data_IF_504003129650
#
_entry.id   IF_504003129650
#
_cell.length_a   1.000
_cell.length_b   1.000
_cell.length_c   1.000
_cell.angle_alpha   90.00
_cell.angle_beta   90.00
_cell.angle_gamma   90.00
#
_symmetry.space_group_name_H-M   'P 1'
#
loop_
_entity.id
_entity.type
_entity.pdbx_description
1 polymer ?
#
# COMPACT_ATOMS: atom_id res chain seq x y z
N UNK A 1 -20.44 23.04 -18.53
CA UNK A 1 -20.17 22.63 -17.27
C UNK A 1 -20.29 20.46 -17.35
N UNK A 2 -21.24 20.37 -17.85
CA UNK A 2 -21.70 18.88 -17.90
C UNK A 2 -20.56 18.07 -18.88
N UNK A 3 -20.40 18.70 -19.91
CA UNK A 3 -19.01 18.06 -20.69
C UNK A 3 -17.96 18.10 -20.13
N UNK A 4 -17.30 18.80 -19.02
CA UNK A 4 -16.31 18.50 -17.90
C UNK A 4 -16.42 17.54 -17.17
N UNK A 5 -17.67 17.75 -16.02
CA UNK A 5 -17.65 17.19 -15.25
C UNK A 5 -18.16 15.68 -15.25
N UNK A 6 -18.86 14.96 -16.22
CA UNK A 6 -19.21 13.49 -16.34
C UNK A 6 -17.84 12.50 -17.14
N UNK A 7 -17.35 13.19 -17.79
CA UNK A 7 -15.90 12.63 -18.66
C UNK A 7 -14.88 12.56 -17.07
N UNK A 8 -14.55 13.47 -16.02
CA UNK A 8 -14.11 13.61 -15.08
C UNK A 8 -14.56 12.49 -14.07
N UNK A 9 -16.00 12.50 -13.63
CA UNK A 9 -16.15 11.74 -12.34
C UNK A 9 -16.33 9.83 -13.32
N UNK A 10 -16.68 10.19 -14.44
CA UNK A 10 -16.52 8.42 -14.49
C UNK A 10 -14.66 8.10 -14.83
N UNK A 11 -14.42 9.02 -14.85
CA UNK A 11 -12.45 9.02 -15.16
C UNK A 11 -11.95 8.42 -13.27
N UNK A 12 -12.06 9.00 -13.09
CA UNK A 12 -12.02 9.09 -11.62
C UNK A 12 -12.06 7.78 -11.04
N UNK A 13 -13.21 7.92 -10.78
CA UNK A 13 -14.69 6.31 -10.48
C UNK A 13 -14.04 4.92 -11.02
N UNK A 14 -14.19 4.84 -12.46
CA UNK A 14 -12.94 3.42 -13.06
C UNK A 14 -11.41 3.49 -12.47
N UNK A 15 -11.23 4.61 -12.43
CA UNK A 15 -9.45 4.31 -12.27
C UNK A 15 -9.24 4.01 -10.64
N UNK A 16 -10.34 4.27 -9.66
CA UNK A 16 -9.87 4.30 -8.67
C UNK A 16 -10.52 2.16 -8.04
N UNK A 17 -11.50 2.55 -8.77
CA UNK A 17 -11.88 0.45 -9.25
C UNK A 17 -10.99 0.23 -9.55
N UNK A 18 -10.02 -0.14 -10.92
CA UNK A 18 -8.71 -0.65 -10.87
C UNK A 18 -7.88 -0.88 -10.18
N UNK A 19 -7.71 0.54 -9.30
CA UNK A 19 -6.28 0.32 -8.45
C UNK A 19 -6.91 -0.01 -7.16
N UNK A 20 -8.31 -0.37 -6.80
CA UNK A 20 -8.34 -1.67 -5.67
C UNK A 20 -8.58 -2.70 -6.34
N UNK A 21 -8.88 -2.96 -7.72
CA UNK A 21 -8.55 -4.58 -7.92
C UNK A 21 -6.74 -4.68 -7.88
N UNK A 22 -6.22 -4.14 -8.49
CA UNK A 22 -4.76 -4.25 -8.81
C UNK A 22 -4.19 -4.56 -7.23
N UNK A 23 -4.75 -3.75 -6.11
CA UNK A 23 -4.12 -3.91 -4.89
C UNK A 23 -4.57 -5.43 -4.36
N UNK A 24 -5.94 -5.56 -4.64
CA UNK A 24 -6.30 -6.58 -4.28
C UNK A 24 -5.45 -8.19 -4.97
N UNK A 25 -5.52 -7.97 -6.03
CA UNK A 25 -4.82 -8.90 -7.24
C UNK A 25 -3.62 -8.97 -6.83
N UNK A 26 -2.69 -7.94 -6.20
CA UNK A 26 -1.30 -8.50 -5.69
C UNK A 26 -1.06 -8.42 -4.42
N UNK A 27 -2.08 -8.03 -3.39
CA UNK A 27 -2.01 -8.42 -1.91
C UNK A 27 -2.58 -9.80 -1.75
N UNK A 28 -3.84 -10.78 -2.12
CA UNK A 28 -4.23 -11.96 -2.03
C UNK A 28 -3.77 -12.30 -2.92
N UNK A 29 -3.56 -11.82 -3.93
CA UNK A 29 -3.60 -13.40 -5.28
C UNK A 29 -1.99 -13.89 -5.27
N UNK A 30 -1.29 -12.62 -5.64
CA UNK A 30 0.30 -12.68 -6.03
C UNK A 30 0.80 -12.98 -4.55
N UNK A 31 0.00 -12.16 -3.55
CA UNK A 31 1.10 -12.45 -2.23
C UNK A 31 2.01 -11.72 -2.54
N UNK A 32 2.18 -10.19 -2.83
CA UNK A 32 3.43 -9.32 -3.64
C UNK A 32 2.63 -8.48 -3.03
N UNK A 33 4.01 -7.70 -2.11
CA UNK A 33 3.72 -6.25 -1.51
C UNK A 33 4.66 -5.65 -2.11
N UNK A 34 5.52 -4.88 -3.39
CA UNK A 34 6.45 -4.64 -4.70
C UNK A 34 6.26 -3.61 -4.81
N UNK A 35 7.16 -3.28 -5.86
CA UNK A 35 6.87 -2.26 -6.95
C UNK A 35 5.97 -2.17 -7.80
N UNK A 36 6.00 -3.06 -7.98
CA UNK A 36 3.88 -3.19 -8.45
C UNK A 36 3.25 -1.99 -8.40
N UNK A 37 3.01 -2.45 -6.81
CA UNK A 37 1.85 -1.62 -6.12
C UNK A 37 1.79 -0.39 -5.67
N UNK A 38 3.30 0.15 -5.32
CA UNK A 38 3.59 1.36 -5.22
C UNK A 38 4.21 2.53 -6.76
N UNK A 39 4.42 1.58 -7.55
CA UNK A 39 4.93 2.63 -8.25
C UNK A 39 4.38 2.26 -9.50
N UNK A 40 4.32 1.15 -10.54
CA UNK A 40 3.83 0.96 -11.85
C UNK A 40 2.04 1.08 -11.55
N UNK A 41 1.30 -0.05 -10.64
CA UNK A 41 -0.30 0.94 -10.50
C UNK A 41 -0.38 2.32 -10.58
N UNK A 42 0.06 2.91 -9.32
CA UNK A 42 -0.25 4.27 -9.89
C UNK A 42 -0.11 4.65 -11.16
N UNK A 43 1.64 4.72 -11.64
CA UNK A 43 1.54 4.69 -12.64
C UNK A 43 1.03 4.89 -13.60
N UNK A 44 0.28 3.77 -14.14
CA UNK A 44 -0.29 2.75 -15.03
C UNK A 44 -1.91 3.72 -14.67
N UNK A 45 -2.43 3.71 -13.45
CA UNK A 45 -3.89 4.01 -13.10
C UNK A 45 -3.84 5.80 -13.46
N UNK A 46 -2.68 6.52 -13.37
CA UNK A 46 -2.80 7.60 -13.75
C UNK A 46 -2.58 7.76 -15.17
N UNK A 47 -1.97 7.07 -15.95
CA UNK A 47 -2.16 7.02 -17.44
C UNK A 47 -3.27 6.70 -17.92
N UNK A 48 -4.30 5.37 -17.61
CA UNK A 48 -5.40 5.53 -17.25
C UNK A 48 -6.45 6.35 -17.24
N UNK A 49 -6.53 7.10 -16.40
CA UNK A 49 -6.87 8.20 -15.61
C UNK A 49 -7.27 9.42 -16.84
N UNK A 50 -5.92 9.58 -16.98
CA UNK A 50 -6.05 10.86 -18.15
C UNK A 50 -6.54 10.40 -19.43
N UNK A 51 -6.09 8.84 -20.33
CA UNK A 51 -6.43 8.58 -21.51
C UNK A 51 -8.40 8.57 -21.20
N UNK A 52 -8.76 8.01 -20.38
CA UNK A 52 -10.33 8.40 -20.06
C UNK A 52 -10.79 9.15 -20.32
N UNK A 53 -10.30 10.34 -19.55
CA UNK A 53 -10.90 11.51 -19.61
C UNK A 53 -10.77 12.59 -20.91
N UNK A 54 -9.40 12.23 -21.66
CA UNK A 54 -9.18 12.45 -23.44
C UNK A 54 -9.76 11.82 -23.86
N UNK A 55 -10.66 10.67 -24.13
CA UNK A 55 -11.18 9.62 -24.55
C UNK A 55 -12.27 10.66 -25.94
N UNK A 56 -13.24 11.37 -25.31
CA UNK A 56 -14.68 11.85 -26.26
C UNK A 56 -13.84 13.42 -26.50
N UNK A 57 -13.10 14.27 -26.19
CA UNK A 57 -12.72 15.41 -26.67
C UNK A 57 -11.41 15.73 -26.03
N UNK A 58 -10.31 16.56 -26.73
CA UNK A 58 -9.55 16.84 -26.48
C UNK A 58 -9.07 17.96 -25.22
N UNK A 59 -8.67 17.15 -23.87
CA UNK A 59 -8.82 18.18 -22.91
C UNK A 59 -7.15 18.71 -22.63
N UNK A 60 -7.41 19.98 -21.79
CA UNK A 60 -5.36 20.35 -21.69
C UNK A 60 -4.95 19.79 -20.71
N UNK A 61 -3.51 19.46 -21.07
CA UNK A 61 -2.63 19.19 -20.03
C UNK A 61 -3.15 19.22 -18.57
N UNK A 62 -3.13 20.25 -18.67
CA UNK A 62 -3.38 20.27 -16.63
C UNK A 62 -4.64 19.87 -15.98
N UNK A 63 -5.92 19.81 -17.07
CA UNK A 63 -7.05 19.40 -16.56
C UNK A 63 -6.71 17.92 -16.11
N UNK A 64 -6.12 16.45 -17.36
CA UNK A 64 -5.78 15.96 -17.53
C UNK A 64 -4.76 15.29 -16.04
N UNK A 65 -3.78 16.52 -16.04
CA UNK A 65 -3.25 16.37 -14.40
C UNK A 65 -4.14 16.19 -13.15
N UNK A 66 -5.06 16.89 -13.37
CA UNK A 66 -5.62 17.03 -11.83
C UNK A 66 -6.60 16.17 -11.94
N UNK A 67 -7.38 15.41 -13.20
CA UNK A 67 -8.00 14.33 -13.00
C UNK A 67 -7.27 13.05 -12.43
N UNK A 68 -5.91 13.08 -13.02
CA UNK A 68 -5.35 12.18 -12.29
C UNK A 68 -4.76 11.79 -11.20
N UNK A 69 -4.34 13.07 -10.61
CA UNK A 69 -3.98 13.24 -9.07
C UNK A 69 -5.45 13.10 -8.09
N UNK A 70 -6.36 13.99 -8.72
CA UNK A 70 -7.80 13.69 -8.04
C UNK A 70 -7.82 11.57 -7.51
N UNK A 71 -7.83 11.19 -8.69
CA UNK A 71 -8.05 10.14 -8.72
C UNK A 71 -7.26 8.99 -7.98
N UNK A 72 -5.63 9.61 -7.93
CA UNK A 72 -4.97 8.87 -7.11
C UNK A 72 -5.44 9.32 -5.83
N UNK A 73 -5.90 10.43 -4.81
CA UNK A 73 -6.51 10.82 -3.83
C UNK A 73 -7.21 10.26 -3.44
N UNK A 74 -8.48 9.71 -4.44
CA UNK A 74 -9.45 9.40 -4.55
C UNK A 74 -9.54 7.86 -3.86
N UNK A 75 -8.83 7.07 -4.32
CA UNK A 75 -8.48 5.89 -4.33
C UNK A 75 -7.46 5.42 -2.95
N UNK A 76 -6.23 6.76 -2.59
CA UNK A 76 -5.88 6.04 -0.99
C UNK A 76 -7.02 6.77 -0.08
N UNK A 77 -8.46 7.64 -0.33
CA UNK A 77 -9.29 7.60 0.71
C UNK A 77 -9.61 6.38 0.69
N UNK A 78 -10.31 5.71 -0.43
CA UNK A 78 -11.03 4.68 -0.88
C UNK A 78 -10.43 3.38 -0.05
N UNK A 79 -8.83 3.42 -0.01
CA UNK A 79 -8.63 2.15 0.65
C UNK A 79 -8.44 2.59 1.77
N UNK A 80 -8.36 2.96 2.30
CA UNK A 80 -8.54 3.79 4.09
C UNK A 80 -10.16 3.46 4.23
N UNK A 81 -10.83 4.04 3.99
CA UNK A 81 -12.33 4.38 4.06
C UNK A 81 -12.94 2.17 4.44
N UNK A 82 -12.06 1.65 3.20
CA UNK A 82 -12.37 0.19 3.11
C UNK A 82 -11.99 -0.64 3.98
N UNK A 83 -11.13 -0.12 5.09
CA UNK A 83 -9.87 -0.70 5.43
C UNK A 83 -8.56 -1.37 4.86
N UNK A 84 -8.74 -1.63 3.94
CA UNK A 84 -7.90 -2.22 2.77
C UNK A 84 -6.03 -1.92 3.46
N UNK A 85 -5.95 -0.48 4.01
CA UNK A 85 -4.53 0.04 4.49
C UNK A 85 -4.87 0.97 5.84
N UNK A 86 -4.23 0.67 6.85
CA UNK A 86 -4.02 1.85 7.65
C UNK A 86 -3.56 2.98 7.42
N UNK A 87 -4.05 4.24 8.08
CA UNK A 87 -3.92 5.73 7.70
C UNK A 87 -2.66 5.99 7.60
N UNK A 88 -1.81 5.59 8.62
CA UNK A 88 -0.35 5.73 8.36
C UNK A 88 0.04 4.99 6.92
N UNK A 89 -0.12 3.91 6.86
CA UNK A 89 0.83 3.14 5.73
C UNK A 89 0.34 4.26 4.41
N UNK A 90 -0.95 4.36 4.29
CA UNK A 90 -1.42 5.62 3.19
C UNK A 90 -0.42 6.85 3.52
N UNK A 91 -0.45 7.69 4.58
CA UNK A 91 0.15 8.55 4.73
C UNK A 91 2.24 8.45 4.30
N UNK A 92 2.43 7.35 4.38
CA UNK A 92 3.50 7.01 4.22
C UNK A 92 3.92 6.89 2.55
N UNK A 93 3.01 6.24 2.04
CA UNK A 93 2.50 5.69 0.75
C UNK A 93 2.20 6.82 -0.32
N UNK A 94 1.59 8.00 0.23
CA UNK A 94 1.18 9.06 -0.61
C UNK A 94 1.85 9.97 -1.81
N UNK A 95 3.24 10.21 -0.32
CA UNK A 95 4.24 11.14 -1.29
C UNK A 95 5.00 9.89 -2.42
N UNK A 96 5.00 9.23 -2.51
CA UNK A 96 5.37 8.10 -3.79
C UNK A 96 4.37 7.78 -4.72
N UNK A 97 3.42 7.47 -4.42
CA UNK A 97 1.99 7.06 -5.27
C UNK A 97 1.50 8.27 -5.77
N UNK A 98 1.46 9.48 -5.40
CA UNK A 98 0.61 10.82 -5.87
C UNK A 98 2.01 11.25 -7.34
N UNK A 99 2.75 11.59 -6.87
CA UNK A 99 3.71 11.50 -8.20
C UNK A 99 3.63 10.98 -9.16
N UNK A 100 3.53 9.76 -9.26
CA UNK A 100 3.27 8.30 -9.87
C UNK A 100 2.03 8.76 -10.53
N UNK A 101 1.46 8.95 -10.20
CA UNK A 101 0.09 8.79 -10.61
C UNK A 101 -0.44 10.54 -11.65
N UNK A 102 0.63 11.59 -11.07
CA UNK A 102 0.99 12.85 -11.87
C UNK A 102 1.97 12.26 -13.22
N UNK A 103 2.82 11.73 -12.81
CA UNK A 103 3.52 11.09 -14.06
C UNK A 103 2.57 10.45 -15.16
N UNK A 104 1.73 9.24 -14.41
CA UNK A 104 1.56 8.93 -15.31
C UNK A 104 0.01 9.50 -16.06
N UNK A 105 -0.25 10.46 -15.51
CA UNK A 105 -1.26 11.31 -16.19
C UNK A 105 -0.65 12.23 -17.36
N UNK A 106 0.84 12.66 -16.62
CA UNK A 106 1.27 13.69 -17.66
C UNK A 106 1.78 12.27 -19.22
N UNK A 107 2.34 11.26 -19.32
CA UNK A 107 2.33 10.26 -19.97
C UNK A 107 1.27 10.17 -21.11
N UNK A 108 0.48 9.63 -20.19
CA UNK A 108 -0.86 9.17 -20.65
C UNK A 108 -1.57 10.07 -21.42
N UNK A 109 -1.41 10.88 -21.05
CA UNK A 109 -1.91 12.45 -22.03
C UNK A 109 -1.19 12.66 -23.31
N UNK A 110 0.25 12.51 -23.35
CA UNK A 110 0.99 12.66 -24.37
C UNK A 110 0.92 11.51 -25.54
N UNK A 111 0.98 10.20 -24.30
CA UNK A 111 0.99 9.62 -25.58
C UNK A 111 -0.52 9.59 -25.98
N UNK A 112 -1.49 9.95 -25.56
CA UNK A 112 -2.89 9.64 -26.39
C UNK A 112 -3.24 10.71 -27.21
N UNK A 113 -2.49 11.60 -27.02
CA UNK A 113 -2.49 12.82 -27.94
C UNK A 113 -1.44 12.37 -29.11
N UNK A 114 -0.54 11.93 -29.48
CA UNK A 114 0.50 11.15 -30.37
C UNK A 114 -0.41 9.72 -31.38
N UNK A 115 -1.04 9.21 -30.53
CA UNK A 115 -1.59 7.91 -31.15
C UNK A 115 -3.10 7.73 -31.30
N UNK A 116 -3.96 9.16 -30.88
CA UNK A 116 -5.13 9.65 -31.42
C UNK A 116 -5.64 9.12 -32.69
N UNK A 117 -4.62 9.98 -33.63
CA UNK A 117 -5.18 9.70 -34.76
C UNK A 117 -4.91 8.30 -35.75
N UNK A 118 -3.98 7.34 -35.20
CA UNK A 118 -3.91 6.09 -35.53
C UNK A 118 -5.12 5.16 -35.10
N UNK A 119 -5.01 5.68 -33.82
CA UNK A 119 -5.63 4.33 -32.76
C UNK A 119 -6.77 4.82 -32.58
N UNK A 120 -8.38 4.52 -33.28
CA UNK A 120 -9.53 5.67 -32.94
C UNK A 120 -9.94 4.98 -31.45
N UNK A 121 -10.52 5.33 -30.99
CA UNK A 121 -11.98 5.09 -29.76
C UNK A 121 -10.79 4.26 -28.50
N UNK A 122 -11.43 3.04 -28.10
CA UNK A 122 -11.21 2.75 -26.85
C UNK A 122 -10.08 2.01 -26.55
N UNK A 123 -9.53 1.65 -27.61
CA UNK A 123 -8.39 0.66 -27.64
C UNK A 123 -6.70 1.11 -26.91
N UNK A 124 -6.73 2.63 -26.82
CA UNK A 124 -5.33 2.58 -26.09
C UNK A 124 -5.57 2.13 -24.51
N UNK A 125 -7.06 2.56 -23.91
CA UNK A 125 -7.48 2.26 -22.67
C UNK A 125 -7.29 0.74 -22.58
N UNK A 126 -7.85 0.03 -23.21
CA UNK A 126 -8.08 -1.67 -22.73
C UNK A 126 -6.61 -2.43 -23.14
N UNK A 127 -5.59 -1.94 -23.85
CA UNK A 127 -3.99 -2.06 -23.88
C UNK A 127 -3.39 -1.83 -22.55
N UNK A 128 -3.60 -0.64 -22.59
CA UNK A 128 -2.97 0.18 -20.60
C UNK A 128 -3.97 -0.96 -20.11
N UNK A 129 -4.87 -1.38 -19.61
CA UNK A 129 -6.45 -2.13 -18.92
C UNK A 129 -5.21 -3.94 -18.50
N UNK A 130 -5.02 -4.19 -20.06
CA UNK A 130 -4.28 -5.46 -20.16
C UNK A 130 -2.84 -5.69 -19.17
N UNK A 131 -2.20 -4.60 -19.94
CA UNK A 131 -0.79 -4.68 -19.39
C UNK A 131 -0.56 -5.07 -18.04
N UNK A 132 -1.15 -3.89 -17.14
CA UNK A 132 -1.47 -3.69 -15.47
C UNK A 132 -1.42 -5.18 -15.10
N UNK A 133 -1.75 -5.89 -14.81
CA UNK A 133 -1.77 -7.48 -14.57
C UNK A 133 -1.01 -8.32 -14.82
N UNK A 134 -0.62 -8.14 -16.65
CA UNK A 134 0.67 -8.70 -17.10
C UNK A 134 1.76 -8.43 -16.06
N UNK A 135 2.02 -6.79 -16.13
CA UNK A 135 3.37 -6.38 -15.30
C UNK A 135 3.68 -6.96 -13.71
N UNK A 136 1.98 -6.99 -12.88
CA UNK A 136 2.14 -7.78 -11.55
C UNK A 136 2.42 -8.63 -11.77
N UNK A 137 2.13 -10.04 -12.35
CA UNK A 137 2.15 -11.22 -12.43
C UNK A 137 3.82 -11.22 -13.14
N UNK A 138 4.38 -10.52 -14.01
CA UNK A 138 5.58 -10.24 -14.29
C UNK A 138 6.09 -10.21 -12.83
N UNK A 139 6.25 -9.40 -12.45
CA UNK A 139 6.78 -9.25 -11.19
C UNK A 139 6.74 -10.58 -10.22
N UNK A 140 5.54 -10.65 -9.99
CA UNK A 140 5.72 -11.56 -9.16
C UNK A 140 6.51 -13.50 -9.27
N UNK A 141 6.73 -13.34 -10.63
CA UNK A 141 8.33 -14.08 -10.59
C UNK A 141 9.41 -14.21 -10.81
N UNK A 142 9.58 -12.79 -10.25
CA UNK A 142 10.82 -11.87 -9.89
C UNK A 142 11.62 -12.83 -8.64
N UNK A 143 12.51 -13.40 -8.60
CA UNK A 143 13.16 -14.04 -7.10
C UNK A 143 12.93 -12.87 -6.10
N UNK A 144 12.36 -12.71 -4.94
CA UNK A 144 12.96 -11.41 -4.03
C UNK A 144 13.60 -12.33 -3.27
N UNK A 145 15.37 -11.03 -3.20
CA UNK A 145 16.39 -11.47 -2.60
C UNK A 145 15.79 -11.27 -1.16
N UNK A 146 15.21 -11.92 -0.24
CA UNK A 146 15.55 -11.43 1.23
C UNK A 146 16.34 -10.58 1.81
N UNK A 147 16.94 -9.67 1.76
CA UNK A 147 17.78 -9.15 2.53
C UNK A 147 17.56 -8.43 3.59
N UNK A 148 17.91 -9.68 4.68
CA UNK A 148 17.90 -9.78 6.22
C UNK A 148 18.45 -8.17 6.63
N UNK A 149 17.74 -7.34 6.89
CA UNK A 149 18.26 -6.29 7.39
C UNK A 149 18.71 -6.06 9.70
N UNK A 150 19.41 -6.09 9.69
CA UNK A 150 19.26 -6.19 11.09
C UNK A 150 18.91 -4.78 11.31
N UNK A 151 18.13 -4.58 12.64
CA UNK A 151 18.13 -2.58 12.69
C UNK A 151 18.23 -3.43 14.68
N UNK A 152 18.52 -2.17 15.12
CA UNK A 152 19.60 -2.44 16.94
C UNK A 152 18.75 -1.00 17.09
N UNK A 153 17.62 -1.26 18.27
CA UNK A 153 17.40 -0.30 18.90
C UNK A 153 18.10 -0.56 20.64
N UNK A 154 18.78 0.82 21.29
CA UNK A 154 19.26 0.26 22.80
C UNK A 154 18.47 1.42 23.32
N UNK A 155 17.95 0.71 24.37
CA UNK A 155 17.43 1.64 25.55
C UNK A 155 18.09 0.98 27.15
N UNK A 156 18.31 2.20 27.84
CA UNK A 156 18.82 1.74 28.94
C UNK A 156 17.53 1.98 30.35
N UNK A 157 17.48 0.49 30.68
CA UNK A 157 16.71 0.51 31.81
C UNK A 157 17.43 0.29 33.19
N UNK A 158 16.72 1.38 33.95
CA UNK A 158 17.33 0.78 35.67
C UNK A 158 16.56 -0.08 36.67
N UNK A 159 17.02 -1.44 36.06
CA UNK A 159 16.52 -2.52 37.26
C UNK A 159 17.07 -3.98 37.26
N UNK A 160 16.89 -4.51 38.07
CA UNK A 160 17.44 -6.47 37.78
C UNK A 160 17.42 -6.83 36.32
N UNK A 161 18.24 -7.56 35.88
CA UNK A 161 18.59 -7.96 34.86
C UNK A 161 17.25 -9.12 34.50
N UNK A 162 17.16 -9.94 35.93
CA UNK A 162 16.33 -10.97 36.19
C UNK A 162 14.98 -10.69 35.63
N UNK A 163 14.62 -9.11 36.63
CA UNK A 163 13.16 -8.71 36.29
C UNK A 163 13.31 -8.47 35.04
N UNK A 164 13.80 -7.62 34.01
CA UNK A 164 13.93 -6.82 32.62
C UNK A 164 13.70 -8.30 32.07
N UNK A 165 14.46 -9.51 32.11
CA UNK A 165 14.14 -10.48 31.24
C UNK A 165 12.77 -11.47 31.81
N UNK A 166 12.09 -11.36 32.32
CA UNK A 166 11.01 -11.74 32.50
C UNK A 166 9.61 -10.69 31.65
N UNK A 167 10.11 -9.65 31.99
CA UNK A 167 9.05 -8.64 31.14
C UNK A 167 9.33 -8.63 29.89
N UNK A 168 10.84 -9.13 29.45
CA UNK A 168 10.81 -9.11 27.47
C UNK A 168 10.35 -10.97 27.43
N UNK A 169 10.06 -11.57 27.83
CA UNK A 169 9.53 -13.30 27.21
C UNK A 169 8.19 -12.82 27.54
N UNK A 170 7.71 -12.58 28.62
CA UNK A 170 6.27 -12.27 28.93
C UNK A 170 5.60 -10.92 29.61
N UNK A 171 4.70 -10.27 29.41
CA UNK A 171 4.25 -8.85 29.95
C UNK A 171 2.35 -9.04 30.07
N UNK A 172 2.39 -8.73 31.00
CA UNK A 172 0.65 -8.46 31.31
C UNK A 172 0.26 -7.41 30.69
N UNK A 173 -1.40 -7.68 30.07
CA UNK A 173 -1.68 -6.44 29.60
C UNK A 173 -1.63 -5.22 29.88
N UNK A 174 -1.01 -3.97 28.99
CA UNK A 174 -0.48 -2.32 28.74
C UNK A 174 -2.00 -2.02 28.74
N UNK A 175 -2.08 -1.14 29.46
CA UNK A 175 -3.40 -0.48 29.30
C UNK A 175 -2.98 0.50 27.71
N UNK A 176 -4.33 0.95 27.33
CA UNK A 176 -4.62 1.19 25.84
C UNK A 176 -4.08 2.75 25.56
N UNK A 177 -3.36 2.79 24.73
CA UNK A 177 -2.79 4.10 24.53
C UNK A 177 -3.68 5.39 23.64
N UNK A 178 -3.49 6.14 24.48
CA UNK A 178 -4.47 7.59 24.43
C UNK A 178 -4.29 8.24 22.99
N UNK A 179 -2.56 7.97 22.82
CA UNK A 179 -2.30 8.66 21.35
C UNK A 179 -3.15 8.55 20.25
N UNK A 180 -3.93 9.81 19.72
CA UNK A 180 -4.73 9.91 18.58
C UNK A 180 -3.96 8.77 17.37
N UNK A 181 -2.61 8.81 17.20
CA UNK A 181 -2.09 7.86 16.21
C UNK A 181 -2.42 6.04 16.21
N UNK A 182 -2.74 6.06 17.51
CA UNK A 182 -2.91 4.30 17.33
C UNK A 182 -4.21 4.53 17.20
N UNK A 183 -5.48 5.33 17.61
CA UNK A 183 -6.51 5.39 17.10
C UNK A 183 -6.88 5.24 15.81
N UNK A 184 -5.94 5.57 14.57
CA UNK A 184 -5.99 5.86 13.37
C UNK A 184 -5.33 4.25 12.83
N UNK A 185 -5.34 3.44 13.65
CA UNK A 185 -5.17 1.86 13.34
C UNK A 185 -3.58 1.45 13.66
N UNK A 186 -3.10 2.08 14.17
CA UNK A 186 -1.44 1.82 14.37
C UNK A 186 -1.50 0.67 15.47
N UNK A 187 -0.93 -0.51 15.26
CA UNK A 187 -1.03 -1.63 15.98
C UNK A 187 -0.14 -1.25 17.49
N UNK A 188 -1.01 -1.12 18.32
CA UNK A 188 0.04 -1.43 19.62
C UNK A 188 -0.28 -2.72 20.26
N UNK A 189 0.93 -3.05 21.46
CA UNK A 189 1.05 -4.43 21.92
C UNK A 189 -0.09 -4.47 22.96
N UNK A 190 -0.55 -5.33 23.18
CA UNK A 190 -1.85 -5.35 24.38
C UNK A 190 -1.28 -6.35 25.50
N UNK A 191 -0.07 -8.04 25.38
CA UNK A 191 -0.01 -8.65 26.45
C UNK A 191 1.28 -9.52 25.29
N UNK A 192 1.76 -10.05 26.08
CA UNK A 192 3.09 -11.26 25.51
C UNK A 192 2.54 -12.72 26.38
N UNK A 193 2.20 -13.78 26.02
CA UNK A 193 2.47 -14.99 26.78
C UNK A 193 2.81 -15.96 26.48
N UNK A 194 4.03 -17.08 26.84
CA UNK A 194 4.83 -17.94 26.35
C UNK A 194 4.00 -19.40 26.64
N UNK A 195 4.77 -20.49 25.81
CA UNK A 195 3.84 -21.63 25.77
C UNK A 195 5.22 -22.16 25.88
N UNK A 196 5.68 -22.87 27.04
CA UNK A 196 6.50 -23.58 26.92
C UNK A 196 8.18 -22.76 27.54
N UNK A 197 9.30 -23.43 27.83
CA UNK A 197 10.49 -22.74 28.06
C UNK A 197 11.20 -23.09 27.25
N UNK A 198 12.89 -22.46 26.91
CA UNK A 198 13.79 -22.10 26.02
C UNK A 198 13.61 -22.40 24.99
N UNK A 199 14.48 -23.02 24.30
CA UNK A 199 14.17 -23.57 22.28
C UNK A 199 13.45 -24.40 22.15
N UNK A 200 12.59 -23.73 20.93
CA UNK A 200 11.22 -24.55 21.00
C UNK A 200 9.79 -24.34 21.49
N UNK A 201 10.12 -23.00 22.78
CA UNK A 201 8.89 -22.66 23.49
C UNK A 201 7.82 -21.83 22.13
N UNK A 202 7.09 -21.44 22.58
CA UNK A 202 6.19 -20.28 21.67
C UNK A 202 5.71 -18.86 22.55
N UNK A 203 5.78 -18.33 21.76
CA UNK A 203 5.28 -16.24 22.42
C UNK A 203 4.40 -16.23 21.67
N UNK A 204 3.55 -15.82 22.56
CA UNK A 204 2.11 -15.05 21.58
C UNK A 204 2.01 -13.43 21.65
N UNK A 205 2.63 -12.63 20.95
CA UNK A 205 2.68 -11.32 21.17
C UNK A 205 1.01 -10.47 20.60
N UNK A 206 0.52 -10.48 21.61
CA UNK A 206 -0.97 -10.11 20.95
C UNK A 206 -0.90 -7.95 20.85
N UNK A 207 -1.40 -7.76 19.11
CA UNK A 207 -1.29 -6.82 19.34
C UNK A 207 -3.24 -6.54 19.10
N UNK A 208 -3.23 -5.35 19.27
CA UNK A 208 -4.35 -4.52 18.82
C UNK A 208 -5.00 -5.10 17.46
N UNK A 209 -4.23 -5.56 16.30
CA UNK A 209 -4.70 -6.08 15.07
C UNK A 209 -4.43 -7.67 14.71
N UNK A 210 -4.28 -8.18 15.56
CA UNK A 210 -4.21 -9.73 16.00
C UNK A 210 -2.76 -10.11 16.64
N UNK A 211 -2.40 -11.63 16.75
CA UNK A 211 -1.37 -11.62 17.41
C UNK A 211 -0.31 -13.01 16.53
N UNK A 212 1.09 -12.35 17.20
CA UNK A 212 2.01 -12.86 16.36
C UNK A 212 2.18 -14.12 17.29
N UNK A 213 2.52 -15.02 16.03
CA UNK A 213 3.23 -16.89 16.75
C UNK A 213 4.64 -16.65 16.64
N UNK A 214 5.42 -16.75 17.59
CA UNK A 214 7.09 -16.41 18.04
C UNK A 214 7.75 -18.05 18.20
N UNK A 215 8.07 -18.73 17.31
CA UNK A 215 8.67 -19.68 18.14
C UNK A 215 10.23 -19.38 18.16
N UNK A 216 10.67 -19.70 19.21
CA UNK A 216 11.67 -19.04 20.13
C UNK A 216 13.09 -20.36 19.50
N UNK A 217 13.59 -19.75 18.23
CA UNK A 217 15.11 -20.50 17.90
C UNK A 217 16.57 -20.20 18.97
N UNK A 218 16.21 -19.38 19.72
CA UNK A 218 17.48 -18.92 20.39
C UNK A 218 17.09 -18.72 21.74
N UNK A 219 17.31 -19.21 23.13
CA UNK A 219 16.76 -18.91 24.23
C UNK A 219 18.99 -18.23 24.91
N UNK A 220 18.79 -17.13 25.52
CA UNK A 220 19.96 -17.07 26.12
C UNK A 220 19.36 -16.55 27.31
N UNK A 221 19.30 -16.36 28.54
CA UNK A 221 18.69 -15.74 29.61
C UNK A 221 20.09 -15.05 29.99
N UNK A 222 19.59 -13.14 30.18
CA UNK A 222 20.41 -11.86 30.93
C UNK A 222 21.48 -12.29 29.55
N UNK A 223 20.82 -11.59 28.61
CA UNK A 223 21.90 -11.22 27.40
C UNK A 223 20.97 -10.50 26.58
#
# INVERSE_FOLDING_TARGET
MKKILIPAVLSIMITSIISAMMLFLSAEILEKYGYGVFLVTPLMCGAISSVLYNIAEKRKIKESLFVSLLSGFISLLGFFTFGYEGGICLLMAAPIMLPCFALGGLLGHGIFQLIRDTIKGQTPFLLMLGLLPILLGLESRLPVTDHIRQVQTRIFIEGDIGDVWQEVIAFNTIPEPTEWLFKMGIAYPIDATIEGHGVGAIRYCNFSTGSFVEPITQWNENK
#
